data_IF_995948430565
#
_entry.id   IF_995948430565
#
_cell.length_a   1.000
_cell.length_b   1.000
_cell.length_c   1.000
_cell.angle_alpha   90.00
_cell.angle_beta   90.00
_cell.angle_gamma   90.00
#
_symmetry.space_group_name_H-M   'P 1'
#
loop_
_entity.id
_entity.type
_entity.pdbx_description
1 polymer ?
#
# COMPACT_ATOMS: atom_id res chain seq x y z
N UNK A 1 -35.65 0.61 1.47
CA UNK A 1 -35.85 1.16 2.19
C UNK A 1 -34.31 1.26 1.90
N UNK A 2 -33.53 2.34 1.40
CA UNK A 2 -32.55 2.81 1.09
C UNK A 2 -31.43 3.46 2.48
N UNK A 3 -30.59 2.35 3.08
CA UNK A 3 -29.87 2.51 4.05
C UNK A 3 -28.99 3.68 3.64
N UNK A 4 -28.88 4.83 4.57
CA UNK A 4 -27.81 5.79 4.37
C UNK A 4 -26.43 5.04 4.13
N UNK A 5 -25.74 5.09 3.22
CA UNK A 5 -24.87 4.42 2.59
C UNK A 5 -23.56 5.41 2.86
N UNK A 6 -22.99 4.99 4.34
CA UNK A 6 -21.99 6.54 4.73
C UNK A 6 -20.07 5.86 3.85
N UNK A 7 -19.41 6.73 4.23
CA UNK A 7 -18.09 6.69 3.76
C UNK A 7 -17.41 5.50 4.61
N UNK A 8 -17.71 5.86 5.97
CA UNK A 8 -17.47 4.75 6.97
C UNK A 8 -17.99 2.99 6.33
N UNK A 9 -19.16 3.13 6.38
CA UNK A 9 -19.41 1.76 5.62
C UNK A 9 -18.90 1.41 4.19
N UNK A 10 -18.93 2.25 3.47
CA UNK A 10 -18.22 1.57 2.02
C UNK A 10 -16.93 0.99 2.61
N UNK A 11 -16.22 1.98 2.97
CA UNK A 11 -14.38 1.59 3.23
C UNK A 11 -14.11 1.07 4.55
N UNK A 12 -15.10 0.56 5.34
CA UNK A 12 -14.82 0.07 6.58
C UNK A 12 -15.76 -0.88 6.72
N UNK A 13 -16.83 -0.81 7.21
CA UNK A 13 -18.10 -1.46 8.02
C UNK A 13 -18.63 -2.71 6.95
N UNK A 14 -18.58 -2.97 5.67
CA UNK A 14 -18.33 -3.90 5.46
C UNK A 14 -17.34 -4.86 5.69
N UNK A 15 -17.80 -6.59 5.99
CA UNK A 15 -16.69 -7.59 6.69
C UNK A 15 -15.62 -7.78 5.10
N UNK A 16 -16.12 -7.30 3.78
CA UNK A 16 -15.03 -7.40 2.97
C UNK A 16 -14.10 -6.48 2.78
N UNK A 17 -14.75 -5.17 3.32
CA UNK A 17 -13.61 -3.57 3.27
C UNK A 17 -12.77 -4.26 4.28
N UNK A 18 -13.29 -4.75 6.07
CA UNK A 18 -12.47 -4.67 6.67
C UNK A 18 -11.52 -6.05 6.83
N UNK A 19 -11.94 -6.74 5.64
CA UNK A 19 -10.79 -8.26 5.56
C UNK A 19 -9.56 -7.93 4.67
N UNK A 20 -9.69 -6.48 3.76
CA UNK A 20 -8.90 -5.91 3.05
C UNK A 20 -7.92 -5.16 3.73
N UNK A 21 -8.73 -4.42 4.88
CA UNK A 21 -7.45 -3.60 5.52
C UNK A 21 -6.55 -4.60 6.43
N UNK A 22 -7.35 -5.69 6.80
CA UNK A 22 -6.51 -6.67 8.10
C UNK A 22 -5.84 -7.26 7.22
N UNK A 23 -5.65 -7.96 5.88
CA UNK A 23 -5.06 -8.21 4.68
C UNK A 23 -3.79 -7.63 4.32
N UNK A 24 -3.83 -6.04 4.70
CA UNK A 24 -3.12 -5.35 4.03
C UNK A 24 -1.71 -4.91 5.28
N UNK A 25 -2.86 -4.57 5.93
CA UNK A 25 -1.68 -4.16 7.43
C UNK A 25 -1.39 -5.33 8.23
N UNK A 26 -1.34 -6.58 7.86
CA UNK A 26 -0.41 -7.90 8.37
C UNK A 26 0.59 -7.97 8.03
N UNK A 27 0.39 -7.71 6.24
CA UNK A 27 1.29 -7.66 4.91
C UNK A 27 2.46 -6.95 5.43
N UNK A 28 2.24 -5.64 5.95
CA UNK A 28 3.20 -4.45 6.56
C UNK A 28 3.56 -4.54 7.41
N UNK A 29 3.19 -5.62 8.53
CA UNK A 29 3.39 -5.37 9.58
C UNK A 29 2.86 -4.27 10.93
N UNK A 30 1.76 -3.61 10.30
CA UNK A 30 0.64 -2.81 10.73
C UNK A 30 -0.29 -3.46 12.17
N UNK A 31 -0.54 -2.89 12.77
CA UNK A 31 -1.60 -3.60 14.02
C UNK A 31 -2.82 -2.82 13.57
N UNK A 32 -3.74 -4.00 13.24
CA UNK A 32 -5.20 -3.82 12.67
C UNK A 32 -5.88 -3.23 13.80
N UNK A 33 -5.74 -3.43 15.05
CA UNK A 33 -6.40 -3.04 16.37
C UNK A 33 -6.65 -1.37 16.39
N UNK A 34 -5.54 -0.85 15.97
CA UNK A 34 -5.54 0.63 15.73
C UNK A 34 -5.98 1.37 14.83
N UNK A 35 -6.87 0.58 13.80
CA UNK A 35 -7.23 1.13 12.76
C UNK A 35 -9.26 0.89 12.57
N UNK A 36 -9.88 1.58 12.78
CA UNK A 36 -11.63 1.49 13.32
C UNK A 36 -11.95 2.33 12.42
N UNK A 37 -11.58 3.14 11.12
CA UNK A 37 -12.61 3.67 10.60
C UNK A 37 -11.14 4.64 9.82
N UNK A 38 -11.40 4.95 8.55
CA UNK A 38 -10.62 5.47 7.32
C UNK A 38 -9.50 6.59 7.74
N UNK A 39 -9.90 7.90 8.59
CA UNK A 39 -9.23 8.31 9.16
C UNK A 39 -7.88 7.75 9.86
N UNK A 40 -8.25 6.97 10.71
CA UNK A 40 -7.31 6.22 11.66
C UNK A 40 -6.44 5.37 10.34
N UNK A 41 -7.06 4.89 9.50
CA UNK A 41 -6.25 3.71 8.84
C UNK A 41 -5.50 5.03 7.88
N UNK A 42 -5.77 6.16 7.24
CA UNK A 42 -4.24 7.01 6.69
C UNK A 42 -3.70 7.51 7.59
N UNK A 43 -3.94 7.97 8.96
CA UNK A 43 -3.13 8.38 9.84
C UNK A 43 -2.35 7.33 9.64
N UNK A 44 -2.57 6.27 10.47
CA UNK A 44 -1.54 4.62 11.00
C UNK A 44 -0.58 4.52 9.75
N UNK A 45 -0.97 4.53 8.49
CA UNK A 45 -0.31 4.01 7.31
C UNK A 45 0.44 5.39 7.00
N UNK A 46 0.28 6.68 7.46
CA UNK A 46 1.10 7.67 6.69
C UNK A 46 2.14 7.74 7.86
N UNK A 47 1.83 7.53 9.03
CA UNK A 47 3.22 7.58 9.62
C UNK A 47 3.80 6.56 9.87
N UNK A 48 3.88 5.04 9.51
CA UNK A 48 4.25 3.99 9.42
C UNK A 48 5.54 3.84 8.60
N UNK A 49 6.17 5.08 8.14
CA UNK A 49 7.31 5.31 7.22
C UNK A 49 7.53 6.70 6.89
N UNK A 50 8.91 7.28 7.64
CA UNK A 50 9.39 8.67 7.03
C UNK A 50 9.91 8.48 5.86
N UNK A 51 9.93 7.42 4.63
CA UNK A 51 10.55 7.98 3.46
C UNK A 51 9.54 8.70 2.56
N UNK A 52 9.78 9.32 1.67
CA UNK A 52 9.03 10.08 0.78
C UNK A 52 8.47 8.96 -0.49
N UNK A 53 7.09 9.14 -0.57
CA UNK A 53 6.52 7.99 -1.99
C UNK A 53 6.99 6.56 -1.44
N UNK A 54 6.75 6.57 -0.08
CA UNK A 54 7.04 4.75 0.57
C UNK A 54 5.55 4.42 -0.18
N UNK A 55 5.96 2.66 -0.64
CA UNK A 55 4.69 1.87 -1.07
C UNK A 55 3.36 1.85 0.19
N UNK A 56 3.37 1.87 1.57
CA UNK A 56 3.06 2.39 2.70
C UNK A 56 1.69 3.48 2.26
N UNK A 57 2.88 4.50 1.58
CA UNK A 57 1.58 5.91 1.85
C UNK A 57 0.62 5.36 0.12
N UNK A 58 1.27 4.48 -0.42
CA UNK A 58 0.08 4.02 -1.71
C UNK A 58 -0.98 3.02 -1.49
N UNK A 59 -0.15 2.01 -0.52
CA UNK A 59 -1.45 1.12 -0.77
C UNK A 59 -2.54 1.48 0.04
N UNK A 60 -2.83 2.14 1.26
CA UNK A 60 -4.57 2.58 1.57
C UNK A 60 -4.99 3.26 0.31
N UNK A 61 -4.65 3.98 -0.41
CA UNK A 61 -4.80 4.77 -1.39
C UNK A 61 -5.32 3.64 -2.30
N UNK A 62 -5.44 2.64 -3.01
CA UNK A 62 -5.33 1.68 -3.58
C UNK A 62 -6.54 1.17 -2.97
N UNK A 63 -6.68 0.72 -1.61
CA UNK A 63 -7.64 -0.20 -0.61
C UNK A 63 -8.95 1.24 -1.00
N UNK A 64 -8.61 2.39 -1.27
CA UNK A 64 -9.85 2.97 -1.17
C UNK A 64 -10.50 3.21 -2.13
N UNK A 65 -9.87 3.47 -3.62
CA UNK A 65 -10.23 3.27 -4.72
C UNK A 65 -10.54 1.96 -5.44
N UNK A 66 -10.11 0.47 -4.83
CA UNK A 66 -10.56 -0.76 -4.82
C UNK A 66 -12.03 -0.74 -4.54
N UNK A 67 -12.27 -0.65 -3.73
CA UNK A 67 -13.48 -0.42 -2.81
C UNK A 67 -14.68 0.83 -3.24
N UNK A 68 -14.37 1.55 -3.65
CA UNK A 68 -14.94 2.41 -4.42
C UNK A 68 -15.45 1.78 -5.58
N UNK A 69 -14.30 1.40 -6.75
CA UNK A 69 -14.50 0.99 -7.70
C UNK A 69 -15.92 -0.53 -7.60
N UNK A 70 -15.63 -1.35 -6.49
CA UNK A 70 -16.31 -2.32 -6.33
C UNK A 70 -17.72 -1.84 -5.42
N UNK A 71 -17.89 -0.87 -4.66
CA UNK A 71 -19.29 -0.08 -4.53
C UNK A 71 -20.25 0.19 -5.83
N UNK A 72 -19.28 1.20 -6.34
CA UNK A 72 -20.20 1.48 -7.70
C UNK A 72 -20.33 0.49 -9.06
N UNK A 73 -19.73 -0.63 -8.76
CA UNK A 73 -20.21 -2.16 -9.98
C UNK A 73 -21.64 -2.53 -9.55
N UNK A 74 -21.75 -2.69 -7.73
CA UNK A 74 -22.60 -3.32 -6.67
C UNK A 74 -23.94 -2.56 -7.27
N UNK A 75 -23.74 -0.89 -6.95
CA UNK A 75 -24.47 0.21 -7.14
C UNK A 75 -25.09 -0.55 -9.18
N UNK A 76 -24.82 -0.70 -9.71
CA UNK A 76 -25.24 -0.46 -11.69
C UNK A 76 -25.52 -1.73 -11.54
N UNK A 77 -25.53 -2.69 -10.88
CA UNK A 77 -25.99 -3.91 -11.32
C UNK A 77 -25.10 -5.32 -11.49
N UNK A 78 -24.02 -4.64 -11.90
CA UNK A 78 -22.63 -5.18 -11.58
C UNK A 78 -22.67 -6.34 -10.36
N UNK A 79 -21.98 -7.67 -10.36
CA UNK A 79 -21.76 -8.59 -9.49
C UNK A 79 -21.35 -8.11 -8.80
N UNK A 80 -21.49 -7.95 -7.24
CA UNK A 80 -20.34 -7.67 -5.86
C UNK A 80 -19.33 -8.32 -6.05
N UNK A 81 -18.08 -7.92 -5.39
CA UNK A 81 -16.99 -7.90 -6.03
C UNK A 81 -16.47 -8.48 -4.24
N UNK A 82 -15.96 -9.55 -4.44
CA UNK A 82 -15.43 -10.56 -3.26
C UNK A 82 -14.31 -10.18 -3.25
N UNK A 83 -13.99 -10.59 -1.89
CA UNK A 83 -12.52 -10.54 -1.45
C UNK A 83 -11.28 -10.77 -2.10
N UNK A 84 -11.41 -11.74 -2.86
CA UNK A 84 -10.58 -12.33 -3.83
C UNK A 84 -10.55 -11.22 -5.26
N UNK A 85 -11.16 -10.85 -5.32
CA UNK A 85 -11.20 -9.89 -6.76
C UNK A 85 -10.81 -8.69 -6.56
N UNK A 86 -10.75 -8.10 -5.29
CA UNK A 86 -10.13 -6.58 -4.69
C UNK A 86 -9.29 -6.74 -4.21
N UNK A 87 -8.55 -8.07 -3.42
CA UNK A 87 -7.73 -8.40 -3.50
C UNK A 87 -6.42 -8.09 -4.85
N UNK A 88 -6.95 -9.14 -6.05
CA UNK A 88 -6.11 -9.52 -6.90
C UNK A 88 -6.15 -7.87 -7.81
N UNK A 89 -7.18 -7.06 -7.76
CA UNK A 89 -7.36 -5.56 -8.34
C UNK A 89 -6.35 -4.71 -7.86
N UNK A 90 -5.85 -4.78 -6.40
CA UNK A 90 -5.00 -4.53 -5.57
C UNK A 90 -3.72 -5.00 -5.87
N UNK A 91 -3.49 -5.80 -5.96
CA UNK A 91 -2.23 -7.03 -6.03
C UNK A 91 -2.09 -6.74 -7.57
N UNK A 92 -2.50 -6.27 -8.37
CA UNK A 92 -2.19 -6.62 -9.66
C UNK A 92 -1.79 -4.55 -9.95
N UNK A 93 -2.46 -4.10 -9.25
CA UNK A 93 -1.81 -2.60 -9.62
C UNK A 93 -0.03 -2.30 -8.88
N UNK A 94 -0.07 -2.82 -7.94
CA UNK A 94 1.06 -2.82 -6.92
C UNK A 94 2.23 -3.30 -8.11
N UNK A 95 1.56 -4.31 -8.66
CA UNK A 95 2.56 -5.31 -9.20
C UNK A 95 3.17 -3.98 -10.67
N UNK A 96 1.95 -3.95 -11.42
CA UNK A 96 2.44 -3.01 -12.48
C UNK A 96 2.64 -1.74 -12.01
N UNK A 97 3.05 -0.92 -10.89
CA UNK A 97 3.47 0.00 -10.46
C UNK A 97 5.20 -0.42 -10.40
N UNK A 98 5.61 -1.45 -10.00
CA UNK A 98 6.79 -1.71 -9.37
C UNK A 98 7.11 -2.11 -11.26
N UNK A 99 6.35 -3.06 -12.05
CA UNK A 99 7.09 -2.98 -13.54
C UNK A 99 7.62 -1.52 -13.50
N UNK A 100 6.52 -0.98 -14.10
CA UNK A 100 6.98 0.49 -14.61
C UNK A 100 7.71 1.30 -14.00
N UNK A 101 8.75 0.98 -13.06
CA UNK A 101 10.07 1.44 -12.19
C UNK A 101 9.29 3.29 -11.65
N UNK A 102 7.93 3.12 -11.03
CA UNK A 102 7.39 3.83 -10.47
C UNK A 102 8.25 3.97 -8.84
N UNK A 103 8.48 2.69 -8.46
CA UNK A 103 8.59 2.01 -7.55
C UNK A 103 10.05 2.06 -7.21
N UNK A 104 11.18 2.53 -6.76
CA UNK A 104 12.41 2.33 -6.45
C UNK A 104 12.62 1.27 -5.51
N UNK A 105 14.30 1.44 -5.01
CA UNK A 105 14.59 0.77 -3.55
C UNK A 105 14.12 1.39 -2.76
N UNK A 106 14.30 2.88 -2.68
CA UNK A 106 13.85 3.30 -1.35
C UNK A 106 12.77 3.31 -1.51
N UNK A 107 11.69 3.11 -1.57
CA UNK A 107 10.45 3.43 -1.63
C UNK A 107 10.14 1.77 -0.92
N UNK A 108 10.90 1.19 -0.69
CA UNK A 108 10.68 -0.21 -0.36
C UNK A 108 11.30 -0.39 1.46
N UNK A 109 11.95 0.40 1.69
CA UNK A 109 12.46 0.20 3.25
C UNK A 109 12.32 0.16 3.78
N UNK A 110 12.52 -1.35 4.17
CA UNK A 110 11.83 -2.08 5.54
C UNK A 110 10.61 -3.00 5.16
N UNK A 111 10.28 -2.41 3.75
CA UNK A 111 9.22 -3.91 3.23
C UNK A 111 9.80 -4.78 2.04
N UNK A 112 11.10 -5.45 1.67
CA UNK A 112 11.59 -5.92 0.41
C UNK A 112 11.04 -6.92 0.06
N UNK A 113 10.51 -8.22 1.60
CA UNK A 113 10.06 -8.99 1.63
C UNK A 113 8.41 -8.67 1.02
N UNK A 114 8.25 -7.80 1.07
CA UNK A 114 6.80 -7.32 0.40
C UNK A 114 6.57 -7.30 -1.04
N UNK A 115 7.62 -6.48 -2.01
CA UNK A 115 8.59 -6.50 -2.72
C UNK A 115 8.38 -7.39 -3.54
N UNK A 116 9.33 -8.45 -2.70
CA UNK A 116 8.95 -9.99 -3.72
C UNK A 116 7.88 -10.60 -4.04
N UNK A 117 6.93 -10.62 -2.71
CA UNK A 117 5.10 -11.14 -3.08
C UNK A 117 4.89 -10.12 -4.04
N UNK A 118 4.96 -9.22 -4.57
CA UNK A 118 4.36 -8.56 -5.30
C UNK A 118 5.31 -8.85 -7.06
N UNK A 119 6.57 -9.41 -6.62
CA UNK A 119 7.42 -10.09 -8.07
C UNK A 119 7.91 -8.54 -8.55
N UNK A 120 8.31 -7.90 -7.48
CA UNK A 120 9.12 -6.71 -8.28
C UNK A 120 10.42 -6.64 -7.82
N UNK A 121 11.09 -6.26 -8.87
CA UNK A 121 12.89 -6.53 -9.20
C UNK A 121 13.07 -5.19 -8.15
N UNK A 122 13.84 -5.11 -6.96
CA UNK A 122 14.26 -4.60 -6.04
C UNK A 122 15.66 -4.20 -5.65
N UNK A 123 15.79 -3.93 -6.82
CA UNK A 123 17.88 -3.98 -6.85
C UNK A 123 18.30 -2.94 -5.89
N UNK A 124 18.94 -3.29 -4.94
CA UNK A 124 19.56 -2.33 -3.99
C UNK A 124 20.90 -1.37 -4.95
N UNK A 125 20.85 0.04 -4.07
CA UNK A 125 22.17 0.74 -4.97
C UNK A 125 23.23 -0.16 -4.99
N UNK A 126 24.08 -0.19 -6.54
CA UNK A 126 25.73 -0.75 -5.73
C UNK A 126 26.08 0.93 -4.90
N UNK A 127 26.84 0.40 -3.94
CA UNK A 127 27.55 1.69 -3.09
C UNK A 127 28.67 1.81 -3.58
N UNK A 128 28.95 3.39 -3.99
CA UNK A 128 30.46 3.33 -4.60
C UNK A 128 31.32 3.06 -3.36
N UNK A 129 32.78 2.53 -3.62
CA UNK A 129 33.49 1.92 -2.59
C UNK A 129 33.88 3.08 -2.08
N UNK A 130 34.36 3.02 -0.71
CA UNK A 130 34.50 4.46 -0.06
C UNK A 130 35.93 4.97 -1.16
N UNK A 131 36.08 6.21 -1.25
CA UNK A 131 37.51 6.83 -1.71
C UNK A 131 38.12 7.24 -0.59
N UNK A 132 39.37 7.26 -0.41
CA UNK A 132 40.33 7.50 0.63
C UNK A 132 40.92 8.96 0.52
N UNK A 133 40.87 10.10 0.56
CA UNK A 133 41.07 11.15 0.27
C UNK A 133 42.70 11.51 1.16
N UNK A 134 43.20 11.56 0.32
CA UNK A 134 44.68 11.65 0.83
C UNK A 134 44.63 13.11 1.04
N UNK A 135 44.92 13.79 2.45
CA UNK A 135 44.98 15.22 2.55
C UNK A 135 46.76 15.39 2.50
N UNK A 136 47.29 16.63 1.59
CA UNK A 136 48.45 16.71 1.41
C UNK A 136 48.53 17.88 2.09
N UNK A 137 49.22 18.17 3.58
CA UNK A 137 49.69 19.48 4.81
C UNK A 137 50.70 19.72 3.56
N UNK A 138 50.60 21.10 2.50
CA UNK A 138 51.93 21.66 2.83
C UNK A 138 52.65 21.91 4.04
N UNK A 139 54.18 22.07 3.85
CA UNK A 139 55.30 22.04 4.78
C UNK A 139 55.83 23.27 4.87
#
# INVERSE_FOLDING_TARGET
MSFLETLQHVFFGSPTAFNIWSYYAELFGIIPSDINNVAQALTVWSLSTDTPGHIRHIVPILILWALWEARNKAKHGERQYSFQAIKKRIDNIIHYIGRADLLHYKHWRGDYNVAVLFKIPVQKPQLRPPQSLKWYTQA
#
